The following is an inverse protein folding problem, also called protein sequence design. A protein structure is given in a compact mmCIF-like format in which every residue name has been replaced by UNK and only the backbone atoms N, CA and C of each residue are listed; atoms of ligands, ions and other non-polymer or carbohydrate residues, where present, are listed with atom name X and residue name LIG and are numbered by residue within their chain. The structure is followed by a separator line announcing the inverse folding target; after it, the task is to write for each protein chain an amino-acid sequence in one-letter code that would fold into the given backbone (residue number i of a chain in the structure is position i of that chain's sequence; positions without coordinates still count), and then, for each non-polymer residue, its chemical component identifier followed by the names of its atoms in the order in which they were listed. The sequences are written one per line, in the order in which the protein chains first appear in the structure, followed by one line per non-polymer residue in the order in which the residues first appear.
data_IF_677669086654
#
_entry.id   IF_677669086654
#
_cell.length_a   1.000
_cell.length_b   1.000
_cell.length_c   1.000
_cell.angle_alpha   90.00
_cell.angle_beta   90.00
_cell.angle_gamma   90.00
#
_symmetry.space_group_name_H-M   'P 1'
#
loop_
_entity.id
_entity.type
_entity.pdbx_description
1 polymer ?
#
# COMPACT_ATOMS: atom_id res chain seq x y z
N UNK A 1 -29.25 1.30 2.67
CA UNK A 1 -28.39 1.80 2.37
C UNK A 1 -27.43 0.89 1.54
N UNK A 2 -26.72 0.33 1.00
CA UNK A 2 -25.29 -0.31 0.65
C UNK A 2 -24.42 -0.76 1.67
N UNK A 3 -24.98 -2.40 1.93
CA UNK A 3 -23.56 -2.74 3.45
C UNK A 3 -22.42 -3.33 2.22
N UNK A 4 -22.25 -2.76 0.88
CA UNK A 4 -21.11 -2.20 0.38
C UNK A 4 -19.75 -1.60 0.74
N UNK A 5 -18.67 -2.06 1.07
CA UNK A 5 -17.59 -1.33 1.89
C UNK A 5 -16.41 -1.33 1.19
N UNK A 6 -15.43 -0.22 0.98
CA UNK A 6 -13.70 -0.30 1.02
C UNK A 6 -13.07 -0.37 2.13
N UNK A 7 -12.40 -1.90 2.58
CA UNK A 7 -11.24 -1.26 3.80
C UNK A 7 -9.80 -0.91 3.48
N UNK A 8 -9.67 0.27 3.96
CA UNK A 8 -8.26 0.69 3.59
C UNK A 8 -7.39 0.47 5.01
N UNK A 9 -6.60 -0.24 5.30
CA UNK A 9 -5.48 -0.18 6.16
C UNK A 9 -4.09 0.89 5.79
N UNK A 10 -3.65 1.24 7.36
CA UNK A 10 -3.48 2.45 7.17
C UNK A 10 -3.70 3.63 6.60
N UNK A 11 -5.06 4.35 7.14
CA UNK A 11 -5.87 5.20 6.30
C UNK A 11 -5.26 6.27 7.41
N UNK A 12 -4.76 6.35 8.52
CA UNK A 12 -5.10 7.81 9.57
C UNK A 12 -3.21 8.39 8.94
N UNK A 13 -3.17 8.80 7.80
CA UNK A 13 -1.94 9.52 6.63
C UNK A 13 -1.76 9.23 5.43
N UNK A 14 -1.11 9.84 4.78
CA UNK A 14 -0.44 9.47 3.28
C UNK A 14 -1.39 8.95 2.19
N UNK A 15 -0.70 8.21 1.42
CA UNK A 15 -1.47 7.53 0.20
C UNK A 15 -2.98 6.93 1.04
N UNK A 16 -2.74 5.94 2.41
CA UNK A 16 -3.83 5.32 2.65
C UNK A 16 -5.55 6.39 3.08
N UNK A 17 -4.73 7.68 3.61
CA UNK A 17 -5.84 8.61 3.42
C UNK A 17 -6.26 9.24 2.33
N UNK A 18 -5.18 9.42 1.37
CA UNK A 18 -5.65 9.87 0.04
C UNK A 18 -6.55 8.96 -0.66
N UNK A 19 -5.92 7.25 -0.48
CA UNK A 19 -7.37 6.77 -1.37
C UNK A 19 -8.48 6.43 -0.49
N UNK A 20 -8.74 6.49 0.72
CA UNK A 20 -10.33 6.56 1.30
C UNK A 20 -10.78 7.78 0.53
N UNK A 21 -10.19 8.95 0.77
CA UNK A 21 -11.24 10.02 0.21
C UNK A 21 -11.12 10.57 -1.18
N UNK A 22 -10.31 9.89 -2.00
CA UNK A 22 -11.44 9.50 -3.50
C UNK A 22 -12.00 8.12 -3.56
N UNK A 23 -11.92 7.22 -3.21
CA UNK A 23 -13.14 6.19 -3.12
C UNK A 23 -14.45 7.08 -2.29
N UNK A 24 -13.99 7.72 -1.25
CA UNK A 24 -15.45 8.56 -0.84
C UNK A 24 -16.18 9.43 -1.71
N UNK A 25 -15.21 10.24 -2.47
CA UNK A 25 -15.63 10.62 -3.61
C UNK A 25 -16.65 10.48 -4.59
N UNK A 26 -16.10 9.11 -4.61
CA UNK A 26 -17.08 8.48 -5.65
C UNK A 26 -18.40 7.19 -4.91
N UNK A 27 -18.44 7.59 -4.04
CA UNK A 27 -19.86 7.48 -3.11
C UNK A 27 -19.52 5.97 -2.71
N UNK A 28 -18.43 5.66 -2.38
CA UNK A 28 -18.32 4.26 -1.59
C UNK A 28 -18.31 4.46 -0.22
N UNK A 29 -18.77 3.49 0.25
CA UNK A 29 -18.31 3.68 1.98
C UNK A 29 -17.14 2.81 2.32
N UNK A 30 -16.51 3.26 3.59
CA UNK A 30 -15.88 3.56 3.93
C UNK A 30 -15.30 2.75 5.08
N UNK A 31 -14.38 1.23 5.34
CA UNK A 31 -13.77 1.33 6.77
C UNK A 31 -12.54 1.23 7.04
N UNK A 32 -12.06 2.77 7.85
CA UNK A 32 -10.86 3.08 7.74
C UNK A 32 -10.23 1.63 9.00
N UNK A 33 -8.81 1.91 9.10
CA UNK A 33 -7.99 0.73 10.29
C UNK A 33 -6.54 1.03 9.81
N UNK A 34 -6.26 1.69 11.28
CA UNK A 34 -5.09 2.27 11.14
C UNK A 34 -4.57 1.82 13.07
N UNK A 35 -3.66 2.56 13.64
CA UNK A 35 -3.69 2.45 15.05
C UNK A 35 -3.63 3.63 15.74
N UNK A 36 -3.94 5.04 14.95
CA UNK A 36 -3.75 5.76 15.42
C UNK A 36 -5.50 5.89 15.70
N UNK A 37 -6.53 6.18 16.62
CA UNK A 37 -7.43 6.40 16.80
C UNK A 37 -8.38 7.25 16.20
N UNK A 38 -7.76 8.37 16.86
CA UNK A 38 -8.08 9.93 17.00
C UNK A 38 -8.09 10.33 15.57
N UNK A 39 -7.27 9.87 15.01
CA UNK A 39 -7.02 10.24 13.57
C UNK A 39 -7.99 9.65 12.67
N UNK A 40 -8.15 8.23 12.96
CA UNK A 40 -9.31 7.42 12.17
C UNK A 40 -10.40 8.34 12.69
N UNK A 41 -11.14 8.19 13.61
CA UNK A 41 -12.49 9.15 13.70
C UNK A 41 -12.41 10.43 13.09
N UNK A 42 -11.31 11.45 13.21
CA UNK A 42 -11.66 12.57 12.79
C UNK A 42 -11.88 12.25 11.27
N UNK A 43 -10.64 11.49 10.46
CA UNK A 43 -10.97 11.65 9.09
C UNK A 43 -12.47 10.85 8.26
N UNK A 44 -13.07 9.91 9.74
CA UNK A 44 -14.62 9.33 9.11
C UNK A 44 -15.58 9.92 9.34
N UNK A 45 -15.60 11.20 10.32
CA UNK A 45 -16.81 12.10 10.76
C UNK A 45 -16.14 13.36 9.39
N UNK A 46 -15.33 13.21 8.64
CA UNK A 46 -15.02 14.43 7.41
C UNK A 46 -15.25 14.17 6.41
N UNK A 47 -15.11 12.70 5.92
CA UNK A 47 -15.28 11.96 5.06
C UNK A 47 -17.19 11.89 4.66
N UNK A 48 -17.60 11.55 5.67
CA UNK A 48 -18.83 10.95 6.29
C UNK A 48 -19.72 12.66 6.10
N UNK A 49 -19.30 13.81 6.74
CA UNK A 49 -19.80 14.89 6.34
C UNK A 49 -19.60 15.50 5.07
N UNK A 50 -18.69 15.08 4.39
CA UNK A 50 -18.41 15.61 2.65
C UNK A 50 -18.64 14.88 1.93
N UNK A 51 -19.08 13.48 2.23
CA UNK A 51 -19.17 13.00 1.03
C UNK A 51 -20.11 12.35 0.72
N UNK A 52 -21.27 12.25 2.06
CA UNK A 52 -22.87 11.45 2.40
C UNK A 52 -22.66 10.21 2.16
N UNK A 53 -21.27 9.15 2.24
CA UNK A 53 -20.88 7.93 2.55
C UNK A 53 -20.71 7.45 4.36
N UNK A 54 -21.23 6.31 4.49
CA UNK A 54 -20.96 5.83 5.98
C UNK A 54 -19.25 5.79 5.74
N UNK A 55 -19.32 5.86 6.73
CA UNK A 55 -17.27 5.71 7.05
C UNK A 55 -17.74 5.04 8.63
N UNK A 56 -16.90 3.72 8.79
CA UNK A 56 -16.65 3.83 10.11
C UNK A 56 -15.15 3.24 10.12
N UNK A 57 -14.29 3.19 11.71
CA UNK A 57 -13.13 2.83 11.72
C UNK A 57 -13.19 1.85 12.78
N UNK A 58 -11.61 1.15 12.73
CA UNK A 58 -11.45 0.07 13.97
C UNK A 58 -9.80 0.48 13.90
N UNK A 59 -9.38 1.07 15.29
CA UNK A 59 -8.07 1.10 15.62
C UNK A 59 -7.43 -0.60 15.99
N UNK A 60 -6.47 -0.40 15.30
CA UNK A 60 -5.97 -1.80 14.91
C UNK A 60 -4.82 -1.68 14.38
N UNK A 61 -3.59 -2.65 15.35
CA UNK A 61 -2.15 -2.50 14.56
C UNK A 61 -2.04 -4.21 13.87
N UNK A 62 -1.15 -4.05 12.88
CA UNK A 62 -1.43 -4.89 12.04
C UNK A 62 -0.12 -5.98 11.84
N UNK A 63 0.82 -5.59 12.86
CA UNK A 63 1.85 -5.97 13.96
C UNK A 63 1.25 -7.72 14.70
N UNK A 64 0.43 -7.38 15.05
CA UNK A 64 -0.72 -7.85 15.95
C UNK A 64 -1.10 -9.14 14.84
N UNK A 65 -0.72 -10.29 15.49
CA UNK A 65 -1.23 -11.98 14.68
C UNK A 65 -2.75 -11.75 14.78
N UNK A 66 -3.57 -11.05 15.83
CA UNK A 66 -4.79 -11.56 15.35
C UNK A 66 -5.66 -10.17 14.67
N UNK A 67 -4.94 -9.54 14.15
CA UNK A 67 -5.44 -8.04 13.92
C UNK A 67 -5.87 -8.41 12.66
N UNK A 68 -5.71 -9.01 11.64
CA UNK A 68 -7.10 -9.45 10.32
C UNK A 68 -8.44 -10.47 10.84
N UNK A 69 -8.29 -11.10 12.15
CA UNK A 69 -9.27 -12.04 12.69
C UNK A 69 -10.22 -10.82 13.14
N UNK A 70 -9.16 -9.81 14.01
CA UNK A 70 -10.60 -8.65 14.56
C UNK A 70 -11.43 -7.97 13.67
N UNK A 71 -10.43 -7.58 12.63
CA UNK A 71 -11.00 -6.74 11.51
C UNK A 71 -12.36 -7.56 10.85
N UNK A 72 -11.88 -8.63 10.39
CA UNK A 72 -12.96 -9.54 10.39
C UNK A 72 -14.43 -9.75 10.84
N UNK A 73 -13.75 -10.08 12.07
CA UNK A 73 -14.97 -9.74 13.18
C UNK A 73 -15.88 -8.60 13.16
N UNK A 74 -15.26 -7.41 13.24
CA UNK A 74 -16.04 -6.04 13.67
C UNK A 74 -16.58 -5.97 12.30
N UNK A 75 -16.10 -6.59 10.71
CA UNK A 75 -16.86 -6.55 9.48
C UNK A 75 -18.66 -7.20 9.46
N UNK A 76 -18.52 -8.74 10.34
CA UNK A 76 -19.47 -9.46 10.34
C UNK A 76 -20.31 -9.06 11.35
N UNK A 77 -20.16 -8.59 12.55
CA UNK A 77 -20.93 -7.96 13.63
C UNK A 77 -21.40 -6.43 13.34
N UNK A 78 -21.19 -5.67 12.15
CA UNK A 78 -21.85 -4.67 11.27
C UNK A 78 -22.47 -5.12 10.18
N UNK A 79 -22.70 -6.53 10.13
CA UNK A 79 -22.83 -6.76 8.70
C UNK A 79 -21.94 -6.33 7.10
N UNK A 80 -20.94 -5.40 7.11
CA UNK A 80 -19.99 -4.92 6.77
C UNK A 80 -19.63 -5.66 5.26
N UNK A 81 -19.86 -5.78 4.20
CA UNK A 81 -19.34 -6.42 2.79
C UNK A 81 -18.10 -5.95 1.91
N UNK A 82 -17.17 -6.30 2.37
CA UNK A 82 -15.80 -5.82 1.71
C UNK A 82 -15.80 -6.38 0.38
N UNK A 83 -16.35 -5.24 -0.37
CA UNK A 83 -15.59 -5.99 -2.26
C UNK A 83 -14.52 -5.23 -2.43
N UNK A 84 -13.42 -4.24 -1.65
CA UNK A 84 -12.54 -3.76 -2.04
C UNK A 84 -11.76 -3.52 -0.97
N UNK A 85 -10.37 -3.96 -0.88
CA UNK A 85 -9.47 -4.41 0.18
C UNK A 85 -8.66 -3.45 -0.08
N UNK A 86 -7.82 -2.27 0.49
CA UNK A 86 -6.77 -1.75 0.26
C UNK A 86 -5.90 -2.05 0.98
N UNK A 87 -4.90 -2.70 0.78
CA UNK A 87 -3.78 -3.43 1.79
C UNK A 87 -2.61 -1.77 1.22
N UNK A 88 -2.76 -0.97 2.19
CA UNK A 88 -1.93 0.36 2.33
C UNK A 88 -1.10 0.33 3.21
N UNK A 89 -1.35 -0.37 4.40
CA UNK A 89 -0.34 -0.45 5.89
C UNK A 89 1.11 -0.47 5.49
N UNK A 90 1.79 0.22 6.13
CA UNK A 90 3.43 -0.27 5.73
C UNK A 90 4.11 1.29 6.54
N UNK A 91 5.71 0.53 6.80
CA UNK A 91 6.47 1.56 7.18
C UNK A 91 7.68 1.03 6.79
N UNK A 92 9.17 2.34 6.89
CA UNK A 92 10.26 2.09 6.69
C UNK A 92 11.46 1.49 8.02
N UNK A 93 12.55 0.82 7.88
CA UNK A 93 13.50 1.15 8.68
C UNK A 93 14.56 1.76 8.27
N UNK A 94 15.41 2.66 8.99
CA UNK A 94 16.36 3.03 8.72
C UNK A 94 17.47 2.54 9.46
N UNK A 95 17.16 1.91 10.00
CA UNK A 95 18.75 1.02 11.35
C UNK A 95 19.01 0.51 9.85
N UNK A 96 20.49 -0.27 10.11
CA UNK A 96 21.19 -0.85 9.34
C UNK A 96 20.70 -2.50 9.94
N UNK A 97 20.70 -3.49 8.44
CA UNK A 97 19.96 -4.56 9.21
C UNK A 97 21.05 -5.34 10.18
N UNK A 98 22.42 -5.29 10.35
CA UNK A 98 22.91 -6.26 11.61
C UNK A 98 22.58 -5.60 12.72
N UNK A 99 22.16 -4.48 13.05
CA UNK A 99 21.44 -3.48 14.21
C UNK A 99 20.47 -3.70 14.84
N UNK A 100 19.14 -4.01 13.91
CA UNK A 100 17.98 -4.07 14.05
C UNK A 100 18.36 -5.71 14.60
N UNK A 101 16.48 -5.93 15.50
CA UNK A 101 16.28 -7.13 15.99
C UNK A 101 15.61 -7.86 15.00
N UNK A 102 15.72 -9.62 15.31
CA UNK A 102 14.86 -10.44 14.53
C UNK A 102 13.06 -9.77 15.07
N UNK A 103 12.85 -9.44 15.92
CA UNK A 103 11.79 -9.24 16.36
C UNK A 103 11.28 -8.18 15.72
N UNK A 104 11.89 -6.61 15.35
CA UNK A 104 11.71 -5.78 14.37
C UNK A 104 11.52 -5.83 13.16
N UNK A 105 12.67 -7.00 12.46
CA UNK A 105 12.11 -7.67 11.34
C UNK A 105 11.05 -8.43 11.32
N UNK A 106 10.30 -9.13 12.27
CA UNK A 106 9.63 -10.03 12.16
C UNK A 106 8.31 -9.20 11.91
N UNK A 107 7.98 -8.20 12.99
CA UNK A 107 7.11 -7.11 12.86
C UNK A 107 7.33 -6.13 11.37
N UNK A 108 8.48 -6.04 10.71
CA UNK A 108 8.30 -5.76 9.40
C UNK A 108 7.65 -6.39 8.53
N UNK A 109 7.93 -8.04 8.59
CA UNK A 109 7.33 -8.88 7.48
C UNK A 109 5.92 -8.71 7.50
N UNK A 110 5.73 -8.85 9.03
CA UNK A 110 3.97 -8.99 9.31
C UNK A 110 3.41 -7.79 8.92
N UNK A 111 4.00 -6.47 8.87
CA UNK A 111 3.13 -5.54 8.69
C UNK A 111 2.68 -5.49 7.10
N UNK A 112 3.80 -5.75 6.35
CA UNK A 112 4.03 -5.37 4.89
C UNK A 112 3.96 -6.73 4.02
N UNK A 113 3.79 -7.71 4.83
CA UNK A 113 3.45 -9.41 4.23
C UNK A 113 2.40 -10.06 4.53
N UNK A 114 2.88 -10.83 5.53
CA UNK A 114 2.01 -11.46 6.77
C UNK A 114 0.22 -10.56 6.36
N UNK A 115 0.29 -9.37 7.19
CA UNK A 115 -1.44 -9.29 7.42
C UNK A 115 -1.65 -8.66 5.88
N UNK A 116 -1.41 -8.53 4.95
CA UNK A 116 -1.61 -8.66 3.62
C UNK A 116 -2.17 -9.89 3.23
N UNK A 117 -1.43 -10.90 3.73
CA UNK A 117 -1.97 -12.14 3.34
C UNK A 117 -2.62 -12.68 3.84
N UNK A 118 -3.26 -11.97 5.23
CA UNK A 118 -3.87 -12.93 5.90
C UNK A 118 -5.05 -11.79 5.79
N UNK A 119 -5.58 -10.29 5.50
CA UNK A 119 -6.18 -9.95 5.05
C UNK A 119 -6.91 -10.63 4.06
N UNK A 120 -6.43 -10.54 2.54
CA UNK A 120 -6.67 -11.25 1.11
C UNK A 120 -7.38 -12.22 1.87
N UNK A 121 -6.60 -13.29 2.52
CA UNK A 121 -7.06 -14.91 2.66
C UNK A 121 -8.65 -15.06 3.30
N UNK A 122 -8.89 -13.91 4.30
CA UNK A 122 -10.00 -13.88 4.97
C UNK A 122 -10.72 -13.32 4.45
N UNK A 123 -10.95 -12.46 3.38
CA UNK A 123 -12.05 -11.29 2.45
C UNK A 123 -12.31 -12.40 1.49
N UNK A 124 -11.79 -13.20 0.72
CA UNK A 124 -11.34 -13.53 -0.21
C UNK A 124 -12.84 -14.80 -0.57
N UNK A 125 -13.36 -15.51 -0.02
CA UNK A 125 -14.15 -16.47 -0.21
C UNK A 125 -15.96 -15.66 -0.01
N UNK A 126 -15.83 -14.38 0.73
CA UNK A 126 -17.18 -13.36 0.73
C UNK A 126 -16.71 -12.71 -0.70
N UNK A 127 -15.74 -12.24 -1.23
CA UNK A 127 -15.52 -11.89 -2.59
C UNK A 127 -15.74 -12.97 -3.49
N UNK A 128 -15.21 -13.72 -3.92
CA UNK A 128 -15.94 -15.13 -5.25
C UNK A 128 -17.14 -15.46 -4.55
N UNK A 129 -17.82 -15.72 -3.70
CA UNK A 129 -19.71 -16.11 -3.64
C UNK A 129 -20.28 -14.98 -4.13
N UNK A 130 -19.97 -13.49 -4.17
CA UNK A 130 -20.20 -12.03 -5.09
C UNK A 130 -19.68 -12.02 -6.07
N UNK A 131 -18.69 -12.98 -6.65
CA UNK A 131 -18.42 -12.53 -8.26
C UNK A 131 -17.80 -11.02 -8.01
N UNK A 132 -17.30 -10.74 -7.35
CA UNK A 132 -17.22 -9.43 -7.12
C UNK A 132 -15.86 -8.82 -6.19
N UNK A 133 -14.83 -8.43 -6.31
CA UNK A 133 -13.57 -8.33 -5.22
C UNK A 133 -12.55 -7.45 -6.10
N UNK A 134 -12.22 -6.35 -5.25
CA UNK A 134 -10.96 -5.78 -6.22
C UNK A 134 -10.15 -5.12 -4.72
N UNK A 135 -8.76 -5.83 -5.32
CA UNK A 135 -7.96 -5.98 -4.16
C UNK A 135 -6.60 -4.44 -4.67
N UNK A 136 -6.64 -4.11 -3.98
CA UNK A 136 -5.36 -2.68 -4.03
C UNK A 136 -4.00 -3.82 -3.03
N UNK A 137 -2.62 -3.78 -3.38
CA UNK A 137 -1.52 -3.69 -2.83
C UNK A 137 -0.23 -2.65 -3.15
N UNK A 138 -0.50 -1.57 -1.75
CA UNK A 138 0.18 -1.09 -2.35
C UNK A 138 1.30 -1.31 -1.68
N UNK A 139 2.15 -1.34 -2.92
CA UNK A 139 3.84 -2.00 -3.37
C UNK A 139 4.75 -0.66 -3.47
N UNK A 140 5.36 -0.32 -4.35
CA UNK A 140 6.61 0.80 -4.40
C UNK A 140 7.08 0.17 -5.91
N UNK A 141 8.12 1.80 -6.30
CA UNK A 141 9.12 1.16 -7.51
C UNK A 141 10.30 0.51 -7.05
N UNK A 142 10.35 0.23 -5.47
CA UNK A 142 11.42 -0.40 -5.04
C UNK A 142 11.62 -2.27 -6.12
N UNK A 143 10.45 -2.45 -5.61
CA UNK A 143 10.11 -3.62 -6.46
C UNK A 143 10.36 -4.24 -7.59
N UNK A 144 11.05 -3.28 -8.55
CA UNK A 144 11.56 -3.08 -9.67
C UNK A 144 13.52 -2.39 -9.58
N UNK A 145 13.65 -2.16 -8.33
CA UNK A 145 15.08 -1.60 -8.40
C UNK A 145 15.87 -2.61 -7.92
N UNK A 146 17.27 -2.20 -8.08
CA UNK A 146 18.17 -2.99 -7.63
C UNK A 146 17.94 -2.89 -5.88
N UNK A 147 18.59 -4.16 -5.30
CA UNK A 147 18.85 -4.05 -3.84
C UNK A 147 19.49 -2.74 -3.18
N UNK A 148 18.72 -2.08 -2.18
CA UNK A 148 19.67 -0.79 -1.68
C UNK A 148 20.37 -1.29 -0.20
N UNK A 149 21.42 -0.53 0.09
CA UNK A 149 21.72 -0.27 1.24
C UNK A 149 21.13 -0.15 2.13
N UNK A 150 20.06 0.77 2.60
CA UNK A 150 18.93 0.58 3.26
C UNK A 150 17.61 -0.21 3.03
N UNK A 151 17.06 -0.42 4.35
CA UNK A 151 15.91 -1.50 4.46
C UNK A 151 16.22 -2.29 3.63
N UNK A 152 17.06 -3.61 4.30
CA UNK A 152 17.44 -4.47 3.53
C UNK A 152 16.04 -5.74 3.07
N UNK A 153 14.93 -5.35 3.66
CA UNK A 153 13.97 -6.21 3.35
C UNK A 153 13.11 -5.42 2.38
N UNK A 154 12.66 -4.23 2.35
CA UNK A 154 11.85 -3.81 1.81
C UNK A 154 11.48 -3.73 0.33
N UNK A 155 12.64 -3.51 -0.08
CA UNK A 155 12.62 -3.94 -1.88
C UNK A 155 12.24 -5.77 -2.08
N UNK A 156 12.57 -6.53 -1.64
CA UNK A 156 12.32 -8.15 -1.53
C UNK A 156 10.83 -8.15 -1.18
N UNK A 157 10.09 -7.61 -0.10
CA UNK A 157 9.20 -7.64 0.16
C UNK A 157 7.59 -6.95 -0.45
N UNK A 158 8.26 -5.63 -1.04
CA UNK A 158 7.40 -5.13 -2.44
C UNK A 158 7.35 -6.26 -3.68
N UNK A 159 8.49 -6.94 -3.98
CA UNK A 159 8.46 -7.52 -5.28
C UNK A 159 7.67 -8.65 -4.86
N UNK A 160 7.63 -8.99 -3.68
CA UNK A 160 6.85 -10.14 -3.32
C UNK A 160 5.28 -9.74 -3.32
N UNK A 161 4.96 -8.56 -2.42
CA UNK A 161 4.14 -8.40 -2.79
C UNK A 161 3.50 -7.98 -4.38
N UNK A 162 4.21 -7.85 -5.20
CA UNK A 162 3.70 -7.57 -6.53
C UNK A 162 3.60 -9.05 -7.71
N UNK A 163 4.23 -9.93 -7.03
CA UNK A 163 4.07 -11.68 -7.37
C UNK A 163 3.12 -11.83 -6.79
N UNK A 164 2.81 -11.87 -5.41
CA UNK A 164 1.23 -12.15 -4.94
C UNK A 164 0.02 -11.43 -5.62
N UNK A 165 -0.10 -10.43 -5.49
CA UNK A 165 -1.15 -9.73 -6.28
C UNK A 165 -0.77 -10.17 -8.09
N UNK A 166 -0.05 -10.80 -8.53
CA UNK A 166 -0.33 -11.08 -10.20
C UNK A 166 -0.74 -12.94 -10.05
N UNK A 167 -0.35 -13.16 -8.85
CA UNK A 167 -1.08 -14.56 -8.95
C UNK A 167 -2.57 -14.18 -8.12
N UNK A 168 -3.01 -13.60 -7.54
CA UNK A 168 -4.98 -13.55 -7.64
C UNK A 168 -5.00 -12.87 -8.59
N UNK A 169 -4.41 -12.11 -9.35
CA UNK A 169 -5.37 -11.97 -11.01
C UNK A 169 -5.65 -13.35 -11.72
N UNK A 170 -4.17 -14.44 -11.74
CA UNK A 170 -4.46 -15.60 -12.32
C UNK A 170 -5.64 -16.71 -11.94
N UNK A 171 -5.56 -16.85 -10.62
CA UNK A 171 -6.06 -17.83 -9.89
C UNK A 171 -7.61 -17.14 -9.87
N UNK A 172 -7.95 -16.13 -9.82
CA UNK A 172 -9.50 -15.48 -9.46
C UNK A 172 -10.08 -14.66 -10.41
N UNK A 173 -9.27 -14.13 -11.67
CA UNK A 173 -9.82 -13.31 -12.50
C UNK A 173 -11.47 -13.89 -12.91
N UNK A 174 -11.10 -15.14 -13.38
CA UNK A 174 -12.59 -15.94 -13.33
C UNK A 174 -14.41 -15.66 -12.37
N UNK A 175 -13.29 -15.75 -11.34
CA UNK A 175 -14.50 -15.57 -9.86
C UNK A 175 -14.94 -14.00 -9.54
N UNK A 176 -14.45 -13.21 -10.85
CA UNK A 176 -14.45 -11.69 -11.22
C UNK A 176 -14.24 -10.41 -10.02
N UNK A 177 -12.60 -11.59 -9.82
CA UNK A 177 -11.65 -11.05 -9.02
C UNK A 177 -10.74 -10.20 -9.39
N UNK A 178 -10.07 -8.47 -8.65
CA UNK A 178 -8.79 -8.05 -9.78
C UNK A 178 -7.88 -7.60 -8.73
N UNK A 179 -6.72 -7.84 -8.73
CA UNK A 179 -5.85 -7.38 -7.76
C UNK A 179 -4.76 -6.20 -8.32
N UNK A 180 -4.69 -5.23 -8.12
CA UNK A 180 -3.69 -4.07 -8.49
C UNK A 180 -2.49 -3.89 -7.68
N UNK A 181 -1.04 -4.09 -7.95
CA UNK A 181 0.21 -3.65 -7.33
C UNK A 181 0.21 -2.30 -7.85
N UNK A 182 -0.53 -0.93 -7.02
CA UNK A 182 0.25 0.00 -6.85
C UNK A 182 1.68 0.25 -6.53
N UNK A 183 2.36 0.62 -7.16
CA UNK A 183 3.99 1.19 -7.60
C UNK A 183 4.26 2.49 -7.17
N UNK A 184 3.83 2.88 -5.99
CA UNK A 184 4.67 4.69 -5.92
C UNK A 184 6.07 4.64 -6.26
N UNK A 185 6.54 5.88 -6.56
CA UNK A 185 7.80 6.08 -6.39
C UNK A 185 7.90 7.39 -4.91
N UNK A 186 8.83 8.17 -5.18
CA UNK A 186 8.74 9.15 -4.10
C UNK A 186 7.50 10.36 -3.87
N UNK A 187 6.81 9.83 -3.23
CA UNK A 187 5.68 10.89 -2.74
C UNK A 187 5.63 11.36 -1.18
N UNK A 188 5.27 12.86 -1.29
CA UNK A 188 5.27 13.58 0.06
C UNK A 188 3.97 12.77 0.99
N UNK A 189 4.54 12.34 2.01
CA UNK A 189 3.60 11.49 3.31
C UNK A 189 4.51 12.04 4.37
N UNK A 190 3.83 11.62 5.68
CA UNK A 190 4.79 11.33 6.78
C UNK A 190 5.24 9.73 7.17
N UNK A 191 5.11 9.33 5.79
CA UNK A 191 6.47 8.08 5.61
C UNK A 191 7.49 7.97 5.54
N UNK A 192 8.28 9.21 4.91
CA UNK A 192 9.88 9.26 5.58
C UNK A 192 10.21 9.81 6.69
N UNK A 193 9.38 10.58 6.96
CA UNK A 193 9.95 11.04 8.34
C UNK A 193 9.41 10.07 9.92
N UNK A 194 8.15 9.52 9.33
CA UNK A 194 8.10 8.13 10.49
C UNK A 194 8.87 7.13 10.33
N UNK A 195 9.03 6.80 9.28
CA UNK A 195 10.27 6.07 8.64
C UNK A 195 12.55 6.54 8.76
N UNK A 196 12.19 7.34 9.50
CA UNK A 196 13.42 8.48 9.40
C UNK A 196 14.58 8.60 8.76
N UNK A 197 14.11 8.29 7.56
CA UNK A 197 14.53 9.20 6.21
C UNK A 197 13.98 10.25 5.35
N UNK A 198 13.82 10.95 6.08
CA UNK A 198 12.96 12.89 5.93
C UNK A 198 14.45 13.45 4.85
N UNK A 199 15.66 13.18 5.67
CA UNK A 199 16.74 13.33 4.88
C UNK A 199 17.01 13.26 3.54
N UNK A 200 16.98 12.01 3.23
CA UNK A 200 17.02 11.54 2.23
C UNK A 200 16.14 11.60 0.94
N UNK A 201 14.60 12.02 1.66
CA UNK A 201 13.39 12.25 0.78
C UNK A 201 14.00 13.93 0.54
N UNK A 202 14.50 14.67 1.21
CA UNK A 202 14.56 16.35 1.04
C UNK A 202 16.37 16.08 -0.10
N UNK A 203 16.95 15.27 -0.14
CA UNK A 203 17.57 15.30 -1.38
C UNK A 203 17.04 14.69 -2.52
N UNK A 204 15.87 14.14 -2.42
CA UNK A 204 15.39 13.40 -4.16
C UNK A 204 14.77 14.89 -4.94
N UNK A 205 15.25 14.97 -6.32
CA UNK A 205 14.35 16.06 -6.34
C UNK A 205 13.61 16.34 -7.09
N UNK A 206 13.09 17.59 -7.06
CA UNK A 206 11.48 17.80 -6.95
C UNK A 206 10.23 17.22 -8.02
N UNK A 207 11.26 16.72 -8.96
CA UNK A 207 10.64 16.22 -10.68
C UNK A 207 9.94 14.90 -10.13
N UNK A 208 10.48 13.96 -9.19
CA UNK A 208 10.69 12.84 -8.82
C UNK A 208 9.41 12.52 -7.26
N UNK A 209 9.08 13.94 -6.72
CA UNK A 209 8.20 13.86 -5.92
C UNK A 209 6.82 14.62 -6.12
N UNK A 210 5.92 13.27 -5.35
CA UNK A 210 4.46 13.56 -6.19
C UNK A 210 3.70 13.22 -5.29
N UNK A 211 2.46 13.96 -4.91
CA UNK A 211 1.79 13.95 -3.79
C UNK A 211 0.95 12.46 -3.39
N UNK A 212 0.58 12.49 -2.65
CA UNK A 212 -0.38 11.17 -2.37
C UNK A 212 -1.66 11.25 -2.76
N UNK A 213 -2.37 12.49 -2.94
CA UNK A 213 -3.41 12.59 -3.93
C UNK A 213 -3.29 11.95 -5.18
N UNK A 214 -2.37 12.49 -6.21
CA UNK A 214 -2.05 12.09 -7.35
C UNK A 214 -2.37 10.48 -7.08
N UNK A 215 -0.87 9.94 -6.47
CA UNK A 215 -0.94 8.90 -6.46
C UNK A 215 -2.02 7.74 -6.51
N UNK A 216 -2.75 8.46 -5.27
CA UNK A 216 -4.19 7.73 -5.21
C UNK A 216 -4.87 7.57 -5.97
N UNK A 217 -5.23 8.66 -6.68
CA UNK A 217 -6.23 8.93 -7.87
C UNK A 217 -5.94 8.08 -9.05
N UNK A 218 -4.21 8.04 -9.77
CA UNK A 218 -4.02 7.30 -10.36
C UNK A 218 -4.07 5.89 -9.97
N UNK A 219 -3.73 5.39 -9.01
CA UNK A 219 -3.82 4.34 -8.51
C UNK A 219 -5.45 3.40 -8.21
N UNK A 220 -6.30 4.34 -7.63
CA UNK A 220 -8.07 3.63 -7.68
C UNK A 220 -8.19 3.76 -8.83
N UNK A 221 -7.95 4.28 -10.10
CA UNK A 221 -8.79 4.76 -11.84
C UNK A 221 -7.86 3.22 -11.93
N UNK A 222 -6.90 3.26 -12.00
CA UNK A 222 -6.06 1.89 -12.40
C UNK A 222 -6.98 0.67 -11.53
N UNK A 223 -7.01 0.29 -10.52
CA UNK A 223 -7.46 -0.26 -9.67
C UNK A 223 -9.17 -1.04 -10.29
N UNK A 224 -9.68 0.15 -10.28
CA UNK A 224 -11.25 0.18 -11.86
C UNK A 224 -11.30 -0.37 -12.92
N UNK A 225 -10.25 0.14 -13.47
CA UNK A 225 -9.85 -0.66 -15.10
C UNK A 225 -8.99 -1.45 -14.61
N UNK A 226 -9.20 -2.82 -13.77
CA UNK A 226 -8.88 -3.80 -13.72
C UNK A 226 -7.10 -3.89 -13.91
N UNK A 227 -6.60 -3.12 -13.68
CA UNK A 227 -4.72 -3.05 -14.34
C UNK A 227 -4.22 -4.05 -13.11
N UNK A 228 -3.10 -4.92 -13.61
CA UNK A 228 -2.81 -5.52 -12.78
C UNK A 228 -1.59 -4.70 -11.78
N UNK A 229 -0.74 -4.00 -12.39
CA UNK A 229 0.06 -3.10 -11.86
C UNK A 229 -0.22 -1.77 -12.38
N UNK A 230 0.22 -0.91 -11.38
CA UNK A 230 -0.06 0.72 -11.18
C UNK A 230 1.15 0.99 -11.14
N UNK A 231 2.06 1.80 -11.92
CA UNK A 231 3.33 2.65 -11.42
C UNK A 231 2.55 3.89 -11.88
N UNK A 232 1.94 5.11 -11.21
CA UNK A 232 1.83 6.15 -11.27
C UNK A 232 2.82 7.37 -11.57
N UNK A 233 2.92 8.13 -12.34
CA UNK A 233 3.28 9.24 -13.21
C UNK A 233 4.08 9.05 -14.16
N UNK A 234 4.29 9.59 -15.32
CA UNK A 234 4.72 9.39 -16.30
C UNK A 234 6.35 9.18 -16.21
N UNK A 235 6.80 9.72 -15.69
CA UNK A 235 8.04 9.86 -14.88
C UNK A 235 8.52 8.86 -13.79
N UNK A 236 8.00 7.94 -13.57
CA UNK A 236 7.70 6.86 -12.72
C UNK A 236 7.94 5.30 -13.74
N UNK A 237 6.91 5.31 -14.90
CA UNK A 237 6.80 4.60 -15.61
C UNK A 237 7.56 4.64 -16.42
N UNK A 238 8.80 5.71 -17.13
CA UNK A 238 9.40 5.76 -17.77
C UNK A 238 10.96 4.89 -16.94
N UNK A 239 11.12 5.46 -15.55
CA UNK A 239 11.97 4.79 -15.04
C UNK A 239 12.19 3.19 -14.70
N UNK A 240 10.58 2.86 -14.19
CA UNK A 240 10.40 1.75 -14.48
C UNK A 240 11.10 0.64 -15.64
N UNK A 241 10.22 1.01 -16.47
CA UNK A 241 10.71 0.28 -17.97
C UNK A 241 12.40 0.46 -18.07
N UNK A 242 13.10 1.52 -18.30
CA UNK A 242 14.31 1.20 -17.95
C UNK A 242 14.99 0.18 -17.06
N UNK A 243 14.24 0.50 -15.76
CA UNK A 243 15.02 -0.86 -14.84
C UNK A 243 15.04 -2.31 -15.23
N UNK A 244 13.79 -2.31 -16.28
CA UNK A 244 13.16 -3.56 -16.79
C UNK A 244 14.09 -4.04 -17.78
N UNK A 245 14.95 -3.20 -18.59
CA UNK A 245 16.00 -3.47 -19.91
C UNK A 245 17.03 -3.21 -19.66
N UNK A 246 17.59 -2.43 -18.54
CA UNK A 246 19.12 -2.21 -18.49
C UNK A 246 19.63 -3.38 -17.26
N UNK A 247 20.97 -3.98 -18.22
CA UNK A 247 21.47 -4.92 -17.30
C UNK A 247 21.90 -4.23 -15.71
N UNK A 248 21.73 -5.23 -14.70
CA UNK A 248 21.98 -4.79 -13.23
C UNK A 248 22.91 -4.62 -13.16
N UNK A 249 24.32 -4.80 -13.45
CA UNK A 249 25.49 -4.12 -13.27
C UNK A 249 25.67 -2.37 -14.04
N UNK A 250 25.14 -1.64 -14.92
CA UNK A 250 24.42 -0.21 -15.16
C UNK A 250 23.00 0.16 -14.19
N UNK A 251 22.38 -0.62 -13.64
CA UNK A 251 21.75 0.01 -12.88
C UNK A 251 22.36 0.32 -11.40
N UNK A 252 23.40 -0.32 -11.02
CA UNK A 252 23.85 0.33 -9.81
C UNK A 252 24.79 1.43 -9.67
N UNK A 253 24.85 2.13 -11.01
CA UNK A 253 25.64 3.05 -11.07
C UNK A 253 24.47 4.63 -11.36
N UNK A 254 23.31 4.28 -12.14
CA UNK A 254 22.01 5.36 -12.32
C UNK A 254 21.46 5.16 -10.09
N UNK A 255 21.62 4.17 -9.97
CA UNK A 255 20.74 4.34 -8.28
C UNK A 255 21.83 5.34 -7.44
N UNK A 256 23.16 5.00 -7.49
CA UNK A 256 23.56 6.27 -7.29
C UNK A 256 23.68 7.57 -7.41
N UNK A 257 23.13 8.19 -8.62
CA UNK A 257 22.50 9.23 -9.08
C UNK A 257 21.69 9.70 -7.97
N UNK A 258 20.75 9.12 -9.19
CA UNK A 258 19.47 9.18 -8.51
C UNK A 258 18.64 9.08 -7.10
N UNK A 259 19.12 8.15 -6.31
CA UNK A 259 18.97 8.14 -5.17
C UNK A 259 20.54 8.39 -4.15
N UNK A 260 21.03 8.87 -3.72
CA UNK A 260 22.41 9.35 -2.87
C UNK A 260 22.01 8.81 -1.81
N UNK A 261 22.86 7.68 -0.82
CA UNK A 261 22.73 7.82 -0.21
C UNK A 261 22.21 5.86 0.38
N UNK A 262 21.52 5.62 -0.71
CA UNK A 262 20.34 4.83 -0.88
C UNK A 262 21.65 3.11 -1.28
N UNK A 263 22.44 3.31 -1.66
CA UNK A 263 23.91 2.50 -2.70
C UNK A 263 25.04 2.92 -1.90
N UNK A 264 25.73 2.25 -0.99
CA UNK A 264 26.75 2.65 -0.07
C UNK A 264 28.25 2.55 -1.12
N UNK A 265 28.65 4.07 -1.43
CA UNK A 265 29.74 4.48 -1.84
C UNK A 265 30.56 3.76 -0.98
N UNK A 266 31.41 2.12 -1.73
CA UNK A 266 32.79 1.78 -1.62
C UNK A 266 33.74 2.56 -2.56
#
# INVERSE_FOLDING_TARGET
MSNKFALVTGASSGIGMEIATYLASKGINILLTARREERLQKLAENLSKEYKVTVDYIACDLSNENAPNDIYAFCKSKDYQIDILINNAGYGIKTPFHETSMKDEEKFIRVLGTSVIALTKIFLPDMITNKNGKIMIVSSVAAFSPPSSIQALYGPIKTFMNRFSDSININYSQDGITSTALCPGFTVTEFHTSSGVQEEMDRVPSFMKFSAQRIAKEGVDAMFAGKGVCVPTKTYKFLVFLLKILPSSSLSLFGRKLAPGRYNEK
#
